data_IF_123119631763
#
_entry.id   IF_123119631763
#
_cell.length_a   1.000
_cell.length_b   1.000
_cell.length_c   1.000
_cell.angle_alpha   90.00
_cell.angle_beta   90.00
_cell.angle_gamma   90.00
#
_symmetry.space_group_name_H-M   'P 1'
#
loop_
_entity.id
_entity.type
_entity.pdbx_description
1 polymer ?
#
# COMPACT_ATOMS: atom_id res chain seq x y z
N UNK A 1 -22.05 -15.75 -7.58
CA UNK A 1 -22.09 -15.38 -9.19
C UNK A 1 -21.28 -13.81 -8.54
N UNK A 2 -19.97 -14.11 -9.25
CA UNK A 2 -18.84 -13.02 -9.32
C UNK A 2 -20.05 -11.74 -10.03
N UNK A 3 -19.48 -10.22 -9.39
CA UNK A 3 -19.81 -9.55 -10.09
C UNK A 3 -19.10 -8.78 -10.89
N UNK A 4 -19.33 -8.50 -11.96
CA UNK A 4 -17.99 -7.49 -13.04
C UNK A 4 -17.80 -6.44 -12.27
N UNK A 5 -16.78 -6.02 -12.48
CA UNK A 5 -15.84 -4.72 -11.94
C UNK A 5 -16.79 -3.54 -12.30
N UNK A 6 -16.43 -3.99 -13.45
CA UNK A 6 -17.40 -1.97 -14.50
C UNK A 6 -18.64 -1.58 -13.72
N UNK A 7 -19.28 -2.50 -12.60
CA UNK A 7 -20.11 -1.83 -11.92
C UNK A 7 -20.08 -0.69 -11.28
N UNK A 8 -18.87 -0.42 -10.83
CA UNK A 8 -18.03 0.33 -9.78
C UNK A 8 -17.42 1.67 -11.06
N UNK A 9 -17.51 2.67 -10.66
CA UNK A 9 -17.32 4.07 -11.61
C UNK A 9 -15.15 3.94 -11.49
N UNK A 10 -14.86 3.28 -10.25
CA UNK A 10 -13.56 3.60 -9.97
C UNK A 10 -12.92 2.17 -9.51
N UNK A 11 -11.75 2.17 -9.56
CA UNK A 11 -10.95 0.64 -8.65
C UNK A 11 -9.78 1.71 -8.08
N UNK A 12 -9.65 1.82 -7.15
CA UNK A 12 -8.28 2.11 -6.17
C UNK A 12 -7.45 1.26 -5.21
N UNK A 13 -6.13 0.92 -6.18
CA UNK A 13 -5.62 -0.01 -5.57
C UNK A 13 -4.58 1.10 -4.60
N UNK A 14 -4.33 -0.52 -3.49
CA UNK A 14 -2.93 -0.03 -2.53
C UNK A 14 -1.69 -0.54 -3.15
N UNK A 15 -0.86 -0.35 -3.05
CA UNK A 15 0.51 -0.30 -3.59
C UNK A 15 0.92 -1.28 -2.92
N UNK A 16 1.75 -1.25 -1.74
CA UNK A 16 2.89 -1.93 -0.71
C UNK A 16 2.11 -3.42 -0.82
N UNK A 17 2.73 -4.44 -1.43
CA UNK A 17 2.03 -6.07 -0.92
C UNK A 17 0.59 -6.54 -1.41
N UNK A 18 0.34 -5.54 -2.44
CA UNK A 18 -0.90 -5.68 -3.31
C UNK A 18 -0.63 -5.63 -4.92
N UNK A 19 -0.54 -4.15 -5.01
CA UNK A 19 0.13 -4.18 -6.48
C UNK A 19 1.59 -4.67 -6.76
N UNK A 20 2.32 -4.86 -5.93
CA UNK A 20 3.77 -4.44 -6.17
C UNK A 20 4.38 -5.50 -4.98
N UNK A 21 5.20 -6.30 -5.60
CA UNK A 21 6.32 -6.77 -4.16
C UNK A 21 7.05 -6.34 -3.35
N UNK A 22 6.67 -5.16 -3.05
CA UNK A 22 7.70 -4.37 -2.14
C UNK A 22 8.17 -5.08 -0.69
N UNK A 23 7.36 -5.55 0.11
CA UNK A 23 7.56 -6.08 1.40
C UNK A 23 9.21 -7.05 1.55
N UNK A 24 9.92 -7.46 0.77
CA UNK A 24 11.05 -8.28 0.37
C UNK A 24 12.29 -6.89 0.83
N UNK A 25 11.67 -5.88 -0.32
CA UNK A 25 12.76 -4.63 -0.29
C UNK A 25 12.74 -3.47 1.20
N UNK A 26 11.53 -3.59 1.59
CA UNK A 26 11.21 -3.11 2.95
C UNK A 26 12.20 -3.81 3.65
N UNK A 27 11.42 -4.98 3.66
CA UNK A 27 12.87 -5.67 4.85
C UNK A 27 14.14 -5.31 4.66
N UNK A 28 14.87 -5.24 3.95
CA UNK A 28 16.13 -5.67 3.66
C UNK A 28 16.36 -3.84 3.83
N UNK A 29 15.76 -2.87 3.20
CA UNK A 29 16.01 -1.47 4.28
C UNK A 29 15.38 -1.35 5.61
N UNK A 30 15.07 -1.79 6.18
CA UNK A 30 14.84 -2.41 7.99
C UNK A 30 15.87 -2.87 7.95
N UNK A 31 16.49 -3.77 7.79
CA UNK A 31 17.64 -4.70 8.24
C UNK A 31 19.01 -3.96 8.08
N UNK A 32 19.43 -2.95 6.86
CA UNK A 32 20.05 -2.30 6.44
C UNK A 32 20.15 -0.88 7.60
N UNK A 33 18.90 -0.58 7.84
CA UNK A 33 18.85 0.81 9.33
C UNK A 33 19.42 0.36 9.73
N UNK A 34 19.06 -1.00 10.72
CA UNK A 34 18.99 -1.42 12.04
C UNK A 34 21.02 -1.90 12.01
N UNK A 35 21.71 -2.58 10.87
CA UNK A 35 22.90 -2.40 10.92
C UNK A 35 23.74 -1.35 11.01
N UNK A 36 23.51 -0.64 10.39
CA UNK A 36 24.26 0.81 10.77
C UNK A 36 23.78 1.45 11.91
N UNK A 37 22.68 1.31 12.61
CA UNK A 37 22.91 1.87 13.87
C UNK A 37 23.53 0.52 15.01
N UNK A 38 24.08 -0.53 14.36
CA UNK A 38 24.67 -1.51 15.20
C UNK A 38 24.00 -2.28 15.78
N UNK A 39 22.52 -2.95 15.25
CA UNK A 39 21.79 -3.57 16.29
C UNK A 39 21.02 -4.41 14.95
N UNK A 40 20.59 -5.92 14.89
CA UNK A 40 20.06 -6.67 14.45
C UNK A 40 18.34 -6.50 14.14
N UNK A 41 17.91 -6.29 13.29
CA UNK A 41 16.43 -6.34 12.75
C UNK A 41 15.81 -8.00 12.46
N UNK A 42 15.09 -8.48 13.56
CA UNK A 42 14.14 -9.66 13.36
C UNK A 42 12.73 -10.33 12.93
N UNK A 43 12.84 -11.00 12.15
CA UNK A 43 11.42 -11.76 12.04
C UNK A 43 10.03 -11.11 12.68
N UNK A 44 10.02 -11.16 13.71
CA UNK A 44 9.63 -10.60 15.00
C UNK A 44 9.45 -8.95 15.38
N UNK A 45 10.83 -8.30 14.88
CA UNK A 45 10.76 -6.83 14.39
C UNK A 45 9.90 -6.70 13.14
N UNK A 46 10.00 -7.26 12.39
CA UNK A 46 8.90 -7.42 11.13
C UNK A 46 7.43 -7.09 11.04
N UNK A 47 7.31 -8.70 11.84
CA UNK A 47 5.66 -8.57 12.33
C UNK A 47 4.89 -7.70 12.98
N UNK A 48 5.86 -6.78 13.94
CA UNK A 48 5.52 -5.69 14.75
C UNK A 48 5.16 -4.58 13.64
N UNK A 49 5.90 -4.33 12.50
CA UNK A 49 5.95 -2.80 12.47
C UNK A 49 5.06 -3.32 10.94
N UNK A 50 4.85 -4.25 10.46
CA UNK A 50 4.13 -4.70 8.95
C UNK A 50 2.82 -3.97 9.40
N UNK A 51 2.46 -2.99 8.19
CA UNK A 51 0.74 -2.68 8.22
C UNK A 51 0.52 -1.58 9.17
N UNK A 52 1.49 -1.11 9.68
CA UNK A 52 1.38 0.44 10.93
C UNK A 52 1.18 1.36 10.02
N UNK A 53 1.39 2.39 11.14
CA UNK A 53 2.03 3.65 10.49
C UNK A 53 3.01 4.41 10.54
N UNK A 54 3.49 5.08 9.80
CA UNK A 54 4.80 5.45 9.95
C UNK A 54 5.42 6.11 11.51
N UNK A 55 4.65 6.93 11.78
CA UNK A 55 4.31 7.11 13.41
C UNK A 55 5.12 6.32 14.05
N UNK A 56 3.94 4.96 14.40
CA UNK A 56 4.10 3.61 15.35
C UNK A 56 5.59 3.49 14.57
N UNK A 57 5.90 2.54 13.54
CA UNK A 57 7.15 1.85 13.14
C UNK A 57 8.48 3.19 13.53
N UNK A 58 8.33 4.08 13.28
CA UNK A 58 9.71 4.88 13.79
C UNK A 58 9.62 4.87 15.45
N UNK A 59 8.18 5.31 15.67
CA UNK A 59 8.92 5.12 17.87
C UNK A 59 9.17 3.59 17.77
N UNK A 60 8.74 2.61 17.57
CA UNK A 60 9.21 1.26 17.66
C UNK A 60 10.73 1.39 17.14
N UNK A 61 11.51 1.37 16.23
CA UNK A 61 12.52 1.61 15.78
C UNK A 61 13.63 2.67 17.00
N UNK A 62 12.91 3.42 17.12
CA UNK A 62 14.08 4.40 17.99
C UNK A 62 13.98 3.52 19.34
N UNK A 63 12.50 3.22 19.95
CA UNK A 63 12.63 2.11 21.40
C UNK A 63 14.03 0.96 21.32
N UNK A 64 13.73 0.15 19.95
CA UNK A 64 14.36 -1.12 19.55
C UNK A 64 16.24 -0.57 19.32
N UNK A 65 16.59 0.73 19.08
CA UNK A 65 17.77 1.26 18.91
C UNK A 65 18.47 1.64 20.22
N UNK A 66 17.41 1.96 21.17
CA UNK A 66 17.92 2.39 22.29
C UNK A 66 17.64 3.72 21.73
N UNK A 67 17.08 4.50 21.21
CA UNK A 67 17.20 6.36 20.53
C UNK A 67 16.50 7.09 21.61
N UNK A 68 16.51 8.28 21.74
CA UNK A 68 14.86 9.16 22.25
C UNK A 68 13.91 9.29 21.23
N UNK A 69 12.56 9.02 21.18
CA UNK A 69 11.61 8.97 20.42
C UNK A 69 11.72 10.63 19.45
N UNK A 70 12.24 11.79 20.09
CA UNK A 70 12.06 12.64 18.92
C UNK A 70 13.18 12.39 17.78
N UNK A 71 13.92 11.13 17.81
CA UNK A 71 14.57 10.46 16.69
C UNK A 71 13.57 9.86 15.65
N UNK A 72 12.54 9.16 15.66
CA UNK A 72 11.57 8.57 15.47
C UNK A 72 11.01 9.27 13.57
N UNK A 73 11.12 10.39 13.87
CA UNK A 73 11.14 11.06 12.31
C UNK A 73 12.40 10.83 11.81
N UNK A 74 13.57 10.86 11.98
CA UNK A 74 14.71 10.66 11.37
C UNK A 74 14.83 9.42 10.83
N UNK A 75 14.68 8.46 11.46
CA UNK A 75 14.60 7.03 10.84
C UNK A 75 13.36 6.39 10.19
N UNK A 76 12.47 7.03 10.42
CA UNK A 76 11.38 6.89 9.08
C UNK A 76 12.44 7.41 7.37
N UNK A 77 12.74 8.18 7.88
CA UNK A 77 13.47 9.56 6.61
C UNK A 77 14.67 8.33 5.99
N UNK A 78 15.27 7.91 7.03
CA UNK A 78 17.01 7.19 6.77
C UNK A 78 16.35 5.50 5.92
N UNK A 79 15.15 4.97 6.50
CA UNK A 79 14.62 3.70 5.83
C UNK A 79 13.81 3.87 4.29
N UNK A 80 13.47 5.31 4.66
CA UNK A 80 12.61 5.28 2.94
C UNK A 80 13.80 5.61 2.14
N UNK A 81 15.06 6.59 2.57
CA UNK A 81 15.51 6.62 1.53
C UNK A 81 16.84 4.76 1.36
N UNK A 82 16.51 4.35 2.15
CA UNK A 82 17.04 3.27 1.80
C UNK A 82 16.27 2.58 1.11
N UNK A 83 14.80 1.94 1.05
CA UNK A 83 13.90 1.41 0.31
C UNK A 83 14.03 2.10 -1.11
N UNK A 84 13.86 3.41 -1.02
CA UNK A 84 14.28 4.40 -2.64
C UNK A 84 15.54 3.31 -3.06
N UNK A 85 16.86 3.52 -3.09
CA UNK A 85 18.01 2.51 -3.06
C UNK A 85 17.84 1.03 -3.47
N UNK A 86 17.22 0.24 -2.62
CA UNK A 86 16.19 -1.33 -2.87
C UNK A 86 16.03 -1.20 -4.28
N UNK A 87 14.63 0.32 -4.62
CA UNK A 87 13.80 0.40 -5.53
C UNK A 87 14.72 0.13 -6.97
N UNK A 88 15.93 0.98 -6.96
CA UNK A 88 16.54 0.88 -8.14
C UNK A 88 16.83 -0.34 -9.26
N UNK A 89 16.74 -1.45 -8.37
CA UNK A 89 16.57 -2.35 -8.67
C UNK A 89 15.34 -2.72 -9.36
N UNK A 90 14.46 -3.67 -10.55
CA UNK A 90 13.32 -4.06 -10.91
C UNK A 90 12.61 -4.70 -10.06
N UNK A 91 11.11 -3.64 -9.52
CA UNK A 91 9.90 -4.48 -8.46
C UNK A 91 8.97 -5.35 -9.34
N UNK A 92 8.90 -6.69 -8.81
CA UNK A 92 8.07 -7.04 -9.35
C UNK A 92 6.57 -6.97 -8.86
N UNK A 93 5.71 -7.00 -10.10
CA UNK A 93 4.00 -6.64 -10.06
C UNK A 93 3.60 -7.93 -9.52
N UNK A 94 2.74 -8.09 -8.40
CA UNK A 94 1.75 -8.67 -7.76
C UNK A 94 1.12 -10.24 -8.93
N UNK A 95 0.77 -11.15 -8.82
CA UNK A 95 0.62 -11.96 -9.74
C UNK A 95 -1.10 -11.31 -10.26
N UNK A 96 -0.99 -11.50 -11.30
CA UNK A 96 -2.33 -10.94 -11.90
C UNK A 96 -2.65 -9.24 -11.94
N UNK A 97 -1.89 -8.17 -11.16
CA UNK A 97 -2.21 -6.75 -11.12
C UNK A 97 -1.90 -6.26 -12.34
N UNK A 98 -0.74 -6.50 -13.55
CA UNK A 98 -0.44 -6.09 -14.37
C UNK A 98 -1.40 -6.27 -15.81
N UNK A 99 -2.15 -7.40 -15.48
CA UNK A 99 -3.24 -7.55 -16.10
C UNK A 99 -4.30 -7.14 -16.01
N UNK A 100 -4.60 -6.59 -14.71
CA UNK A 100 -6.08 -6.55 -14.01
C UNK A 100 -6.24 -4.87 -14.50
N UNK A 101 -5.02 -4.28 -13.98
CA UNK A 101 -4.83 -2.73 -14.77
C UNK A 101 -4.82 -2.60 -16.33
N UNK A 102 -4.59 -3.90 -16.55
CA UNK A 102 -4.56 -3.24 -18.33
C UNK A 102 -5.90 -3.59 -18.79
N UNK A 103 -6.71 -4.87 -18.58
CA UNK A 103 -8.29 -4.89 -18.40
C UNK A 103 -9.06 -3.46 -18.09
N UNK A 104 -9.08 -3.29 -17.08
CA UNK A 104 -9.95 -2.63 -16.23
C UNK A 104 -9.59 -0.83 -17.08
N UNK A 105 -8.02 -0.35 -17.40
CA UNK A 105 -8.01 0.75 -18.64
C UNK A 105 -9.26 0.88 -18.97
N UNK A 106 -9.52 2.09 -19.07
CA UNK A 106 -10.58 2.97 -19.72
C UNK A 106 -12.27 2.27 -20.13
N UNK A 107 -12.43 1.00 -19.04
CA UNK A 107 -13.48 0.68 -18.54
C UNK A 107 -14.15 1.57 -17.21
N UNK A 108 -13.36 1.71 -16.42
CA UNK A 108 -12.94 2.44 -15.05
C UNK A 108 -12.16 3.69 -14.98
N UNK A 109 -12.34 4.01 -14.13
CA UNK A 109 -11.34 5.77 -13.34
C UNK A 109 -10.25 4.39 -12.94
N UNK A 110 -9.26 4.52 -12.96
CA UNK A 110 -8.10 3.96 -12.11
C UNK A 110 -7.28 5.06 -10.80
N UNK A 111 -7.04 4.28 -9.84
CA UNK A 111 -6.64 5.13 -8.66
C UNK A 111 -5.60 4.67 -8.00
N UNK A 112 -4.11 4.96 -7.58
CA UNK A 112 -3.98 4.19 -6.38
C UNK A 112 -3.80 4.85 -4.90
N UNK A 113 -3.78 4.29 -4.05
CA UNK A 113 -3.74 5.35 -2.41
C UNK A 113 -2.64 4.64 -1.77
N UNK A 114 -1.65 5.27 -1.77
CA UNK A 114 -0.63 4.15 -0.37
C UNK A 114 -0.11 5.26 0.87
N UNK A 115 0.15 4.50 1.49
CA UNK A 115 0.71 5.27 2.94
C UNK A 115 2.11 5.66 2.68
N UNK A 116 2.69 5.19 1.53
CA UNK A 116 4.35 5.63 1.04
C UNK A 116 4.66 6.99 0.99
N UNK A 117 5.41 7.60 0.75
CA UNK A 117 5.77 8.95 0.70
C UNK A 117 5.78 9.13 -1.02
N UNK A 118 5.78 10.31 -1.35
CA UNK A 118 5.63 10.38 -2.80
C UNK A 118 6.99 10.00 -3.99
N UNK A 119 7.73 10.01 -3.45
CA UNK A 119 8.76 10.12 -3.94
C UNK A 119 9.16 8.17 -4.23
N UNK A 120 8.69 7.98 -2.85
CA UNK A 120 9.10 6.14 -3.35
C UNK A 120 7.68 5.52 -4.23
N UNK A 121 6.92 5.81 -3.86
CA UNK A 121 5.73 5.95 -5.21
C UNK A 121 5.77 6.00 -6.57
N UNK A 122 6.53 7.40 -6.78
CA UNK A 122 6.99 7.40 -8.34
C UNK A 122 8.06 6.32 -8.49
N UNK A 123 8.89 6.15 -7.96
CA UNK A 123 10.02 5.03 -7.91
C UNK A 123 9.41 3.84 -8.21
N UNK A 124 8.76 3.35 -7.36
CA UNK A 124 8.22 1.70 -7.36
C UNK A 124 7.38 1.76 -8.77
N UNK A 125 6.59 2.72 -8.89
CA UNK A 125 5.71 2.29 -10.14
C UNK A 125 6.24 2.39 -11.21
N UNK A 126 7.45 3.61 -11.37
CA UNK A 126 8.13 3.68 -12.66
C UNK A 126 9.36 2.59 -12.97
N UNK A 127 9.92 1.65 -11.74
CA UNK A 127 10.29 0.52 -11.78
C UNK A 127 9.31 -0.56 -12.11
N UNK A 128 8.52 -0.34 -12.05
CA UNK A 128 7.27 -1.70 -12.06
C UNK A 128 6.68 -1.61 -13.55
N UNK A 129 6.76 -0.41 -14.63
CA UNK A 129 6.24 0.00 -15.81
C UNK A 129 4.72 0.47 -15.48
N UNK A 130 4.30 1.03 -14.15
CA UNK A 130 2.87 1.35 -13.89
C UNK A 130 3.18 2.94 -13.61
N UNK A 131 4.02 3.86 -14.30
CA UNK A 131 3.96 4.92 -14.52
C UNK A 131 2.57 6.23 -15.09
N UNK A 132 1.87 5.31 -16.07
CA UNK A 132 0.83 6.25 -16.52
C UNK A 132 -0.13 4.92 -16.41
N UNK A 133 -0.55 3.79 -15.11
CA UNK A 133 -1.41 3.31 -15.58
C UNK A 133 -2.21 3.86 -14.82
N UNK A 134 -2.34 4.97 -13.66
CA UNK A 134 -3.58 5.37 -13.11
C UNK A 134 -3.67 6.98 -13.21
N UNK A 135 -5.14 7.27 -13.10
CA UNK A 135 -5.87 8.57 -13.57
C UNK A 135 -5.67 9.87 -12.46
N UNK A 136 -5.41 8.86 -11.04
CA UNK A 136 -5.04 9.20 -9.65
C UNK A 136 -4.15 8.92 -9.22
N UNK A 137 -2.92 9.11 -8.52
CA UNK A 137 -2.31 8.95 -7.52
C UNK A 137 -2.12 9.30 -6.39
N UNK A 138 -2.38 8.86 -4.79
CA UNK A 138 -2.57 9.77 -3.75
C UNK A 138 -1.65 8.84 -2.80
N UNK A 139 -0.69 9.89 -2.05
CA UNK A 139 0.41 9.44 -1.35
C UNK A 139 0.27 9.57 0.23
N UNK A 140 1.34 9.49 0.99
CA UNK A 140 1.22 9.72 2.59
C UNK A 140 1.47 11.70 2.44
N UNK A 141 2.11 11.80 1.81
CA UNK A 141 2.34 13.28 1.23
C UNK A 141 1.08 14.24 1.12
N UNK A 142 0.24 13.32 0.61
CA UNK A 142 -1.06 14.71 0.29
C UNK A 142 -2.23 14.59 1.19
N UNK A 143 -2.13 14.04 2.49
CA UNK A 143 -3.16 13.96 3.55
C UNK A 143 -2.09 14.27 4.73
N UNK A 144 -3.20 14.63 5.51
CA UNK A 144 -2.68 14.66 7.43
C UNK A 144 -2.54 13.35 8.11
N UNK A 145 -3.58 12.61 7.98
CA UNK A 145 -4.02 11.37 8.52
C UNK A 145 -4.19 10.12 7.61
N UNK A 146 -2.79 9.35 7.41
CA UNK A 146 -2.93 8.28 6.63
C UNK A 146 -3.69 6.86 7.41
N UNK A 147 -3.45 5.48 6.51
CA UNK A 147 -4.22 4.57 7.00
C UNK A 147 -3.59 4.21 7.70
N UNK A 148 -4.61 3.57 9.10
CA UNK A 148 -6.29 3.50 9.18
C UNK A 148 -6.95 4.36 8.95
N UNK A 149 -6.71 5.99 9.16
CA UNK A 149 -7.75 7.17 8.59
C UNK A 149 -8.43 6.90 7.21
N UNK A 150 -9.61 7.19 6.93
CA UNK A 150 -10.37 7.13 5.21
C UNK A 150 -9.70 8.53 4.70
N UNK A 151 -8.48 9.14 4.81
CA UNK A 151 -8.29 10.27 3.81
C UNK A 151 -7.75 10.18 2.78
N UNK A 152 -6.78 9.17 2.65
CA UNK A 152 -6.06 8.49 1.32
C UNK A 152 -7.11 8.11 0.36
N UNK A 153 -8.58 7.19 0.65
CA UNK A 153 -9.32 7.10 -0.27
C UNK A 153 -10.19 8.07 -0.60
N UNK A 154 -10.72 9.06 0.24
CA UNK A 154 -11.36 9.79 0.11
C UNK A 154 -11.04 10.56 -1.01
N UNK A 155 -9.30 11.39 -0.60
CA UNK A 155 -9.06 12.22 -1.68
C UNK A 155 -8.82 11.48 -3.14
N UNK A 156 -8.30 10.62 -3.01
CA UNK A 156 -8.43 9.10 -4.42
C UNK A 156 -9.49 9.23 -5.18
N UNK A 157 -10.81 9.22 -4.42
CA UNK A 157 -12.61 9.37 -4.91
C UNK A 157 -12.56 10.99 -5.74
N UNK A 158 -12.22 11.98 -4.90
CA UNK A 158 -12.14 13.21 -4.95
C UNK A 158 -11.39 13.54 -6.61
N UNK A 159 -9.83 12.93 -6.72
CA UNK A 159 -9.73 13.12 -7.72
C UNK A 159 -10.09 12.49 -9.09
N UNK A 160 -10.57 11.54 -8.69
CA UNK A 160 -11.40 10.30 -9.76
C UNK A 160 -12.90 11.00 -10.42
N UNK A 161 -13.40 12.07 -9.32
CA UNK A 161 -14.93 12.83 -9.45
C UNK A 161 -15.83 11.59 -9.44
N UNK A 162 -15.80 10.87 -8.49
CA UNK A 162 -16.87 9.64 -7.98
C UNK A 162 -17.20 9.91 -6.75
N UNK A 163 -18.14 9.57 -6.55
CA UNK A 163 -18.43 9.12 -4.81
C UNK A 163 -18.24 7.89 -4.23
N UNK A 164 -17.43 7.81 -3.14
CA UNK A 164 -16.70 6.55 -2.11
C UNK A 164 -17.40 5.30 -2.43
N UNK A 165 -18.83 5.27 -2.06
CA UNK A 165 -19.78 3.97 -2.56
C UNK A 165 -19.78 3.85 -3.86
N UNK A 166 -19.29 4.56 -5.10
CA UNK A 166 -19.36 4.23 -6.32
C UNK A 166 -17.89 3.20 -6.83
N UNK A 167 -16.91 3.12 -5.62
CA UNK A 167 -15.11 3.17 -6.00
C UNK A 167 -14.98 1.61 -5.02
N UNK A 168 -14.55 0.68 -5.47
CA UNK A 168 -14.12 -0.56 -5.11
C UNK A 168 -12.44 -0.13 -4.19
N UNK A 169 -12.21 -0.65 -3.49
CA UNK A 169 -10.92 -0.76 -2.90
C UNK A 169 -10.19 -1.99 -2.93
N UNK A 170 -9.20 -2.10 -3.41
CA UNK A 170 -7.94 -3.49 -3.32
C UNK A 170 -6.96 -3.27 -2.13
N UNK A 171 -7.13 -3.57 -1.40
CA UNK A 171 -6.34 -3.99 -0.41
C UNK A 171 -5.65 -5.59 0.51
N UNK A 172 -4.22 -4.99 0.90
CA UNK A 172 -3.59 -6.54 1.14
C UNK A 172 -3.65 -6.41 3.20
N UNK A 173 -3.47 -5.38 3.80
CA UNK A 173 -3.11 -4.53 4.88
C UNK A 173 -4.95 -4.47 5.64
N UNK A 174 -4.87 -5.06 7.35
CA UNK A 174 -5.95 -4.45 7.90
C UNK A 174 -5.65 -3.23 8.15
N UNK A 175 -5.00 -2.44 8.05
CA UNK A 175 -4.83 -0.71 8.33
C UNK A 175 -5.54 -0.34 6.63
N UNK A 176 -5.36 -0.60 5.75
CA UNK A 176 -5.65 0.01 4.80
C UNK A 176 -7.27 -0.46 4.11
N UNK A 177 -7.56 -1.89 4.52
CA UNK A 177 -9.19 -2.65 4.53
C UNK A 177 -10.19 -1.61 5.61
N UNK A 178 -9.31 -1.04 6.74
CA UNK A 178 -10.08 -0.25 7.62
C UNK A 178 -10.14 1.34 7.44
N UNK A 179 -9.22 1.98 6.32
CA UNK A 179 -9.45 3.06 5.73
C UNK A 179 -10.50 3.18 4.43
N UNK A 180 -10.27 2.02 3.89
CA UNK A 180 -11.10 2.20 2.29
C UNK A 180 -12.51 2.32 3.20
N UNK A 181 -12.91 1.24 4.15
CA UNK A 181 -14.14 1.28 4.89
C UNK A 181 -14.42 2.22 5.25
N UNK A 182 -13.83 2.72 6.12
CA UNK A 182 -13.84 4.30 7.01
C UNK A 182 -14.29 5.53 5.58
N UNK A 183 -13.78 5.25 4.73
CA UNK A 183 -13.99 6.09 3.54
C UNK A 183 -15.08 5.63 2.56
N UNK A 184 -15.61 4.71 3.01
CA UNK A 184 -17.37 4.23 2.56
C UNK A 184 -17.10 3.73 1.16
N UNK A 185 -15.98 3.29 0.88
CA UNK A 185 -15.36 2.12 -0.29
C UNK A 185 -15.88 0.53 -0.20
N UNK A 186 -16.71 0.00 -1.12
CA UNK A 186 -16.58 -1.73 -1.21
C UNK A 186 -14.78 -1.83 -0.97
N UNK A 187 -14.52 -2.73 -0.70
CA UNK A 187 -13.18 -3.69 -0.28
C UNK A 187 -12.97 -4.45 -0.42
N UNK A 188 -12.13 -5.19 -1.88
CA UNK A 188 -11.84 -7.02 -1.48
C UNK A 188 -10.51 -6.75 -0.96
N UNK A 189 -10.20 -7.71 0.01
CA UNK A 189 -9.01 -7.65 0.50
C UNK A 189 -7.80 -9.17 -0.27
N UNK A 190 -7.20 -9.23 -0.69
CA UNK A 190 -5.90 -10.00 -1.02
C UNK A 190 -4.58 -9.64 -0.04
N UNK A 191 -4.72 -10.55 1.27
CA UNK A 191 -4.00 -10.16 2.48
C UNK A 191 -2.77 -11.56 1.54
N UNK A 192 -1.39 -11.33 2.00
CA UNK A 192 -0.34 -11.48 1.74
C UNK A 192 0.11 -12.67 3.18
N UNK A 193 -0.57 -11.82 4.01
CA UNK A 193 -0.05 -13.35 5.23
C UNK A 193 -1.65 -13.61 5.48
N UNK A 194 -1.55 -14.92 6.23
CA UNK A 194 -2.64 -15.55 6.66
C UNK A 194 -2.97 -14.85 8.14
N UNK A 195 -2.37 -13.95 8.71
CA UNK A 195 -2.38 -13.45 9.70
C UNK A 195 -3.19 -11.99 10.00
N UNK A 196 -3.53 -11.54 8.85
CA UNK A 196 -4.32 -10.46 8.41
C UNK A 196 -5.14 -10.37 8.54
N UNK A 197 -5.97 -9.57 9.93
CA UNK A 197 -7.24 -9.19 10.44
C UNK A 197 -7.87 -8.46 8.77
N UNK A 198 -8.99 -9.44 8.22
CA UNK A 198 -9.83 -8.88 7.09
C UNK A 198 -11.73 -8.94 7.36
N UNK A 199 -11.29 -9.01 8.39
CA UNK A 199 -13.10 -9.07 9.38
C UNK A 199 -13.69 -7.51 8.62
N UNK A 200 -13.21 -6.65 8.40
CA UNK A 200 -14.08 -5.39 7.61
C UNK A 200 -14.21 -5.70 5.91
N UNK A 201 -13.58 -6.15 5.50
CA UNK A 201 -13.94 -6.70 3.86
C UNK A 201 -15.05 -7.04 3.95
N UNK A 202 -15.16 -6.72 2.43
CA UNK A 202 -16.47 -7.20 1.69
C UNK A 202 -16.53 -8.80 1.23
N UNK A 203 -15.33 -8.53 0.70
CA UNK A 203 -14.69 -9.68 0.22
C UNK A 203 -13.74 -10.30 0.52
N UNK A 204 -13.00 -11.36 0.14
CA UNK A 204 -11.57 -12.10 0.63
C UNK A 204 -11.13 -12.67 -0.13
N UNK A 205 -10.04 -12.44 -1.37
CA UNK A 205 -9.33 -13.26 -2.29
C UNK A 205 -8.21 -13.82 -2.41
N UNK A 206 -7.53 -14.80 -2.79
CA UNK A 206 -6.06 -15.24 -2.54
C UNK A 206 -4.91 -14.39 -3.43
N UNK A 207 -5.54 -13.43 -4.65
CA UNK A 207 -5.15 -12.96 -5.54
C UNK A 207 -5.84 -12.36 -6.79
N UNK A 208 -5.23 -11.40 -6.97
CA UNK A 208 -5.61 -10.68 -7.99
C UNK A 208 -6.25 -11.11 -9.15
N UNK A 209 -5.44 -12.55 -9.35
CA UNK A 209 -5.96 -13.21 -10.40
C UNK A 209 -7.14 -13.78 -10.58
N UNK A 210 -7.75 -14.04 -9.40
CA UNK A 210 -9.17 -13.95 -9.87
C UNK A 210 -10.25 -12.87 -9.84
N UNK A 211 -9.45 -11.73 -9.91
CA UNK A 211 -10.73 -10.72 -10.53
C UNK A 211 -10.30 -10.44 -12.13
N UNK A 212 -9.07 -11.41 -12.83
CA UNK A 212 -9.52 -11.38 -14.26
C UNK A 212 -10.84 -11.50 -14.75
N UNK A 213 -11.31 -12.19 -14.41
CA UNK A 213 -12.60 -13.33 -15.10
C UNK A 213 -13.51 -12.08 -15.01
N UNK A 214 -13.67 -10.59 -14.12
CA UNK A 214 -14.77 -9.63 -13.84
C UNK A 214 -14.29 -8.48 -14.33
N UNK A 215 -13.08 -8.20 -14.96
CA UNK A 215 -12.72 -6.81 -15.28
C UNK A 215 -12.82 -6.76 -16.68
#
# INVERSE_FOLDING_TARGET
>A
MSQPLHRFRAVVFDMDGLLLETEVLWHRAEVRLFERHGAAFTFEDKLTVMGTSAAFTGDFFARRLGLPLDQAPALIREVAELMHEELQAQVDARPGAFELVRRLRGKVRLGLASNSPRFLVDAALGSAGFEDAFDAVVSADDVINHKPAPDLYLLACERLGVAPGEALALEDTASGIASAKAAGLTCIAVPQFAETDVAAADRVIDSLEELLVEA
#
